data_IF_154351994237
#
_entry.id   IF_154351994237
#
_cell.length_a   1.000
_cell.length_b   1.000
_cell.length_c   1.000
_cell.angle_alpha   90.00
_cell.angle_beta   90.00
_cell.angle_gamma   90.00
#
_symmetry.space_group_name_H-M   'P 1'
#
loop_
_entity.id
_entity.type
_entity.pdbx_description
1 polymer ?
#
# COMPACT_ATOMS: atom_id res chain seq x y z
N UNK A 1 -8.23 11.12 4.53
CA UNK A 1 -8.17 10.85 2.74
C UNK A 1 -9.39 11.30 2.68
N UNK A 2 -10.16 11.81 1.30
CA UNK A 2 -11.25 12.40 1.04
C UNK A 2 -11.75 11.29 0.50
N UNK A 3 -12.60 10.36 0.99
CA UNK A 3 -13.22 9.43 0.19
C UNK A 3 -15.05 9.34 -0.59
N UNK A 4 -15.13 11.02 -0.62
CA UNK A 4 -16.13 11.32 -1.41
C UNK A 4 -16.21 11.26 -3.49
N UNK A 5 -15.17 10.81 -3.31
CA UNK A 5 -15.23 11.04 -5.26
C UNK A 5 -14.98 9.66 -6.30
N UNK A 6 -15.24 10.27 -7.34
CA UNK A 6 -15.12 8.73 -7.97
C UNK A 6 -13.71 8.10 -8.32
N UNK A 7 -13.93 6.90 -9.15
CA UNK A 7 -12.77 5.95 -8.90
C UNK A 7 -11.52 6.76 -9.88
N UNK A 8 -11.54 7.95 -10.47
CA UNK A 8 -10.26 8.78 -10.60
C UNK A 8 -9.67 9.82 -9.50
N UNK A 9 -10.99 10.30 -8.42
CA UNK A 9 -10.66 10.54 -7.70
C UNK A 9 -10.01 10.09 -6.80
N UNK A 10 -10.38 8.88 -5.87
CA UNK A 10 -9.74 8.61 -5.37
C UNK A 10 -8.35 7.72 -5.84
N UNK A 11 -8.35 7.19 -6.96
CA UNK A 11 -6.89 6.99 -7.67
C UNK A 11 -5.93 8.41 -7.40
N UNK A 12 -6.11 9.68 -7.98
CA UNK A 12 -5.88 10.40 -8.21
C UNK A 12 -5.23 10.77 -6.19
N UNK A 13 -6.18 10.62 -5.43
CA UNK A 13 -5.62 10.82 -3.95
C UNK A 13 -4.93 10.13 -3.75
N UNK A 14 -4.78 8.40 -3.72
CA UNK A 14 -3.84 7.26 -3.75
C UNK A 14 -2.60 7.97 -3.96
N UNK A 15 -2.53 8.43 -5.34
CA UNK A 15 -1.19 8.79 -6.22
C UNK A 15 -0.46 10.15 -5.66
N UNK A 16 -1.59 11.20 -5.29
CA UNK A 16 -0.69 12.14 -4.33
C UNK A 16 -0.62 11.27 -3.00
N UNK A 17 -0.67 10.79 -2.15
CA UNK A 17 -0.53 10.14 -1.23
C UNK A 17 0.79 9.46 -1.06
N UNK A 18 1.36 8.14 -2.32
CA UNK A 18 2.48 8.21 -2.45
C UNK A 18 3.32 9.07 -2.85
N UNK A 19 3.21 9.90 -4.10
CA UNK A 19 4.64 10.71 -4.19
C UNK A 19 4.03 12.00 -2.99
N UNK A 20 3.44 11.69 -2.08
CA UNK A 20 3.52 12.67 -0.72
C UNK A 20 5.10 12.28 0.11
N UNK A 21 4.27 10.42 -0.09
CA UNK A 21 5.38 9.89 0.79
C UNK A 21 7.03 9.84 0.43
N UNK A 22 7.05 9.96 -0.67
CA UNK A 22 8.02 9.52 -1.31
C UNK A 22 9.29 11.28 -1.57
N UNK A 23 8.24 12.77 -1.78
CA UNK A 23 8.91 13.74 -1.16
C UNK A 23 9.19 13.86 0.34
N UNK A 24 8.86 12.95 1.52
CA UNK A 24 8.89 12.68 2.20
C UNK A 24 10.19 12.56 2.37
N UNK A 25 10.32 11.23 1.62
CA UNK A 25 11.52 10.40 1.67
C UNK A 25 12.30 10.96 1.35
N UNK A 26 12.49 11.79 0.09
CA UNK A 26 13.79 12.51 -0.31
C UNK A 26 14.25 13.45 0.29
N UNK A 27 13.46 14.37 1.44
CA UNK A 27 14.02 15.32 2.40
C UNK A 27 14.67 14.54 3.29
N UNK A 28 14.27 13.50 3.79
CA UNK A 28 14.54 12.90 5.04
C UNK A 28 16.14 12.27 4.77
N UNK A 29 16.26 11.67 3.69
CA UNK A 29 17.37 10.49 2.78
C UNK A 29 18.31 11.54 1.91
N UNK A 30 18.21 12.66 1.89
CA UNK A 30 18.66 13.88 1.00
C UNK A 30 20.23 13.30 0.54
N UNK A 31 20.84 12.93 1.57
CA UNK A 31 22.42 13.03 2.13
C UNK A 31 22.98 12.12 1.75
N UNK A 32 21.62 11.13 1.64
CA UNK A 32 21.87 8.99 0.89
C UNK A 32 21.55 9.14 -0.83
N UNK A 33 21.26 10.12 -1.34
CA UNK A 33 20.57 9.95 -2.54
C UNK A 33 21.97 10.61 -3.94
N UNK A 34 22.64 9.80 -4.34
CA UNK A 34 23.49 9.70 -5.39
C UNK A 34 23.20 10.89 -6.75
N UNK A 35 21.74 11.02 -6.76
CA UNK A 35 21.19 12.04 -7.93
C UNK A 35 19.62 12.33 -7.51
N UNK A 36 19.08 13.96 -7.47
CA UNK A 36 17.66 13.97 -7.55
C UNK A 36 17.06 12.99 -8.28
N UNK A 37 15.43 12.76 -7.27
CA UNK A 37 14.50 12.12 -7.65
C UNK A 37 13.02 13.35 -8.46
N UNK A 38 13.16 12.75 -9.55
CA UNK A 38 11.52 13.49 -10.09
C UNK A 38 10.19 13.31 -9.95
N UNK A 39 9.28 14.04 -8.93
CA UNK A 39 8.29 13.77 -9.10
C UNK A 39 7.59 13.72 -10.30
N UNK A 40 6.29 12.98 -10.95
CA UNK A 40 5.19 13.33 -11.27
C UNK A 40 3.99 13.07 -10.54
N UNK A 41 3.08 13.56 -11.71
CA UNK A 41 1.30 13.17 -11.49
C UNK A 41 1.48 11.77 -11.48
N UNK A 42 1.94 10.97 -12.33
CA UNK A 42 1.50 9.19 -12.14
C UNK A 42 2.77 9.26 -10.65
N UNK A 43 2.34 8.52 -9.91
CA UNK A 43 2.71 7.77 -8.67
C UNK A 43 3.38 6.89 -9.41
N UNK A 44 3.30 5.79 -10.26
CA UNK A 44 4.15 4.64 -10.92
C UNK A 44 5.54 5.28 -11.38
N UNK A 45 5.53 6.29 -12.22
CA UNK A 45 6.64 7.07 -12.67
C UNK A 45 7.70 7.42 -11.48
N UNK A 46 6.97 7.85 -10.96
CA UNK A 46 7.80 8.32 -9.52
C UNK A 46 8.61 7.51 -8.57
N UNK A 47 7.70 6.35 -8.27
CA UNK A 47 8.14 5.15 -7.99
C UNK A 47 9.42 4.66 -8.73
N UNK A 48 8.80 4.44 -9.65
CA UNK A 48 10.68 3.87 -11.22
C UNK A 48 11.40 5.13 -10.84
N UNK A 49 11.03 6.04 -10.69
CA UNK A 49 12.38 7.20 -10.50
C UNK A 49 12.78 7.01 -9.16
N UNK A 50 12.11 6.73 -8.00
CA UNK A 50 12.87 6.64 -6.57
C UNK A 50 13.67 5.30 -6.56
N UNK A 51 13.35 3.81 -7.50
CA UNK A 51 13.52 2.82 -7.50
C UNK A 51 15.28 2.82 -8.62
N UNK A 52 15.25 3.43 -9.65
CA UNK A 52 16.37 3.86 -10.51
C UNK A 52 17.30 4.46 -9.30
N UNK A 53 17.16 5.88 -8.75
CA UNK A 53 17.88 6.18 -7.76
C UNK A 53 18.54 5.78 -6.98
N UNK A 54 17.74 4.94 -6.24
CA UNK A 54 18.31 3.86 -4.98
C UNK A 54 19.12 2.69 -5.60
N UNK A 55 18.75 2.15 -6.81
CA UNK A 55 19.65 1.59 -7.33
C UNK A 55 21.09 1.40 -7.78
N UNK A 56 21.05 3.20 -7.98
CA UNK A 56 22.87 3.63 -7.69
C UNK A 56 23.61 3.82 -6.52
N UNK A 57 23.06 3.18 -5.44
CA UNK A 57 23.34 3.22 -3.89
C UNK A 57 23.95 2.16 -3.55
N UNK A 58 24.20 1.64 -2.31
CA UNK A 58 24.47 0.56 -1.53
C UNK A 58 23.10 -0.10 -0.66
N UNK A 59 22.24 0.70 -0.98
CA UNK A 59 21.19 0.69 -0.30
C UNK A 59 19.90 0.49 -0.57
N UNK A 60 19.24 0.12 0.23
CA UNK A 60 17.92 -0.96 -0.34
C UNK A 60 16.73 0.22 1.18
N UNK A 61 15.42 0.16 0.28
CA UNK A 61 14.51 0.93 0.66
C UNK A 61 13.18 -0.50 1.97
N UNK A 62 13.02 -0.29 2.85
CA UNK A 62 12.22 -0.55 3.51
C UNK A 62 10.81 -0.25 3.23
N UNK A 63 9.84 -0.89 2.81
CA UNK A 63 8.33 -0.21 2.61
C UNK A 63 7.48 -0.89 3.79
N UNK A 64 7.36 -0.27 4.40
CA UNK A 64 5.75 -0.29 5.61
C UNK A 64 4.75 0.64 4.92
N UNK A 65 3.67 -0.60 5.16
CA UNK A 65 2.27 -0.43 4.50
C UNK A 65 1.23 -0.32 5.95
N UNK A 66 1.27 0.67 6.47
CA UNK A 66 -0.15 0.16 7.60
C UNK A 66 -1.19 0.76 7.38
N UNK A 67 -2.08 0.53 8.58
CA UNK A 67 -3.74 -0.21 8.39
C UNK A 67 -4.17 -0.11 6.92
N UNK A 68 -3.64 -1.25 5.89
CA UNK A 68 -4.20 -1.62 4.71
C UNK A 68 -6.03 -1.36 4.85
N UNK A 69 -6.16 -1.96 5.73
CA UNK A 69 -8.42 -2.30 5.94
C UNK A 69 -8.72 -0.88 5.83
N UNK A 70 -7.96 -0.03 6.58
CA UNK A 70 -8.58 1.25 6.95
C UNK A 70 -8.80 1.73 5.28
N UNK A 71 -7.96 1.69 4.08
CA UNK A 71 -8.48 1.61 3.04
C UNK A 71 -9.43 1.08 2.29
N UNK A 72 -9.51 0.09 2.42
CA UNK A 72 -10.73 -1.08 2.22
C UNK A 72 -11.77 -1.09 2.95
N UNK A 73 -11.67 -0.80 3.99
CA UNK A 73 -13.07 -0.69 4.71
C UNK A 73 -13.71 0.78 4.40
N UNK A 74 -13.14 1.97 4.05
CA UNK A 74 -13.85 2.99 3.32
C UNK A 74 -14.13 2.85 2.35
N UNK A 75 -13.32 1.91 1.26
CA UNK A 75 -14.03 1.58 -0.45
C UNK A 75 -15.10 0.76 0.19
N UNK A 76 -15.27 0.07 1.01
CA UNK A 76 -16.67 -0.95 1.20
C UNK A 76 -17.93 -0.26 1.90
N UNK A 77 -17.36 1.17 3.05
CA UNK A 77 -18.84 2.03 3.00
C UNK A 77 -18.96 2.30 2.17
N UNK A 78 -18.23 3.05 1.35
CA UNK A 78 -18.99 3.59 0.18
C UNK A 78 -20.04 3.00 -0.87
N UNK A 79 -20.00 1.39 -0.60
CA UNK A 79 -20.73 0.59 -1.16
C UNK A 79 -22.23 0.35 -0.41
N UNK A 80 -22.06 0.96 0.78
CA UNK A 80 -23.36 0.87 2.12
C UNK A 80 -23.99 2.50 1.79
N UNK A 81 -23.47 3.61 1.55
CA UNK A 81 -24.30 4.55 1.44
C UNK A 81 -24.83 4.71 -0.01
N UNK A 82 -24.96 4.21 -1.06
CA UNK A 82 -25.59 4.17 -2.45
C UNK A 82 -26.79 3.64 -2.72
N UNK A 83 -27.01 2.13 -1.36
CA UNK A 83 -28.01 1.35 -1.39
C UNK A 83 -29.46 2.33 -1.82
N UNK A 84 -29.91 2.34 -2.07
CA UNK A 84 -31.04 2.64 -2.28
C UNK A 84 -32.03 2.39 -3.78
N UNK A 85 -31.04 2.78 -4.67
CA UNK A 85 -31.44 2.34 -6.71
C UNK A 85 -30.39 2.35 -7.31
N UNK A 86 -30.64 1.48 -8.42
CA UNK A 86 -30.34 1.17 -9.46
C UNK A 86 -28.35 1.30 -9.84
N UNK A 87 -28.29 0.42 -10.32
CA UNK A 87 -26.93 -0.13 -11.38
C UNK A 87 -25.58 -0.13 -10.71
N UNK A 88 -25.32 -0.91 -9.80
CA UNK A 88 -23.63 -1.73 -9.16
C UNK A 88 -22.18 -0.79 -10.04
N UNK A 89 -22.35 0.40 -9.77
CA UNK A 89 -20.66 0.64 -9.49
C UNK A 89 -20.29 0.25 -8.30
N UNK A 90 -19.53 -0.97 -8.09
CA UNK A 90 -18.50 -1.59 -6.93
C UNK A 90 -17.27 -0.98 -6.94
N UNK A 91 -17.47 -0.08 -6.25
CA UNK A 91 -15.88 0.77 -6.13
C UNK A 91 -14.86 0.08 -5.59
N UNK A 92 -15.05 -0.80 -4.88
CA UNK A 92 -14.14 -1.71 -4.13
C UNK A 92 -13.39 -2.54 -5.57
N UNK A 93 -14.17 -3.57 -5.74
CA UNK A 93 -14.32 -4.23 -7.17
C UNK A 93 -13.48 -3.45 -7.95
N UNK A 94 -14.25 -2.52 -8.52
CA UNK A 94 -13.38 -1.76 -9.25
C UNK A 94 -11.51 -1.09 -9.17
N UNK A 95 -11.96 -1.02 -8.11
CA UNK A 95 -10.27 -0.27 -7.42
C UNK A 95 -9.45 -1.87 -6.84
N UNK A 96 -10.10 -2.84 -6.79
CA UNK A 96 -9.07 -3.79 -6.61
C UNK A 96 -8.93 -4.56 -7.69
N UNK A 97 -9.49 -4.42 -8.77
CA UNK A 97 -9.52 -5.45 -9.78
C UNK A 97 -8.58 -5.31 -10.51
N UNK A 98 -8.14 -6.79 -11.86
CA UNK A 98 -7.32 -6.61 -12.44
C UNK A 98 -6.42 -5.26 -12.99
N UNK A 99 -7.20 -4.55 -13.35
CA UNK A 99 -5.80 -3.06 -13.94
C UNK A 99 -6.79 -1.93 -12.67
N UNK A 100 -7.28 -2.44 -11.79
CA UNK A 100 -7.48 -1.46 -10.78
C UNK A 100 -6.13 -0.54 -10.13
N UNK A 101 -6.09 0.70 -9.83
CA UNK A 101 -5.42 1.60 -9.30
C UNK A 101 -4.38 1.11 -8.11
N UNK A 102 -4.72 0.44 -7.07
CA UNK A 102 -4.26 -0.01 -5.89
C UNK A 102 -3.69 -1.49 -6.84
N UNK A 103 -4.02 -2.45 -7.52
CA UNK A 103 -3.33 -3.52 -7.89
C UNK A 103 -2.14 -3.00 -8.37
N UNK A 104 -2.16 -1.92 -9.61
CA UNK A 104 -1.37 -1.48 -10.46
C UNK A 104 0.09 -0.56 -9.64
N UNK A 105 -0.36 -0.34 -8.28
CA UNK A 105 0.46 0.27 -7.44
C UNK A 105 1.67 -1.18 -6.85
N UNK A 106 0.84 -1.49 -6.08
CA UNK A 106 1.46 -3.32 -5.89
C UNK A 106 2.52 -4.13 -7.02
N UNK A 107 1.94 -3.77 -8.16
CA UNK A 107 2.35 -4.53 -9.30
C UNK A 107 4.28 -3.31 -9.48
N UNK A 108 4.19 -2.13 -9.05
CA UNK A 108 5.06 -1.71 -9.02
C UNK A 108 5.90 -1.89 -7.79
N UNK A 109 5.64 -2.05 -6.86
CA UNK A 109 6.32 -2.25 -5.49
C UNK A 109 6.73 -3.56 -6.23
N UNK A 110 5.88 -4.76 -6.49
CA UNK A 110 6.37 -6.05 -7.24
C UNK A 110 7.50 -6.07 -7.91
N UNK A 111 7.65 -5.26 -8.43
CA UNK A 111 8.52 -5.30 -9.72
C UNK A 111 9.91 -4.79 -9.23
N UNK A 112 10.10 -3.85 -8.42
CA UNK A 112 10.97 -3.04 -7.47
C UNK A 112 11.43 -3.92 -6.11
N UNK A 113 10.62 -5.37 -6.20
CA UNK A 113 11.19 -5.81 -5.43
C UNK A 113 12.10 -6.98 -6.08
N UNK A 114 13.53 -7.96 -5.02
CA UNK A 114 14.67 -8.24 -5.98
C UNK A 114 15.62 -7.56 -6.75
N UNK A 115 15.11 -6.97 -7.55
CA UNK A 115 16.09 -5.64 -7.74
C UNK A 115 16.33 -4.78 -6.31
N UNK A 116 17.38 -4.36 -6.39
CA UNK A 116 18.41 -3.28 -5.43
C UNK A 116 17.75 -1.90 -5.01
N UNK A 117 15.95 -2.29 -4.83
CA UNK A 117 14.93 -0.76 -4.53
C UNK A 117 14.68 -1.48 -3.85
N UNK A 118 13.29 -2.03 -3.60
CA UNK A 118 12.49 -2.26 -1.87
C UNK A 118 13.32 -3.96 -1.99
N UNK A 119 14.12 -3.81 -0.31
CA UNK A 119 14.25 -5.49 -0.20
C UNK A 119 13.60 -5.91 1.05
N UNK A 120 12.29 -5.06 1.45
CA UNK A 120 11.89 -5.62 2.28
C UNK A 120 10.41 -4.90 2.08
N UNK A 121 9.22 -5.59 2.60
CA UNK A 121 8.01 -4.77 2.26
C UNK A 121 7.13 -5.46 3.67
N UNK A 122 6.74 -4.74 4.76
CA UNK A 122 5.99 -5.28 5.37
C UNK A 122 4.61 -4.54 5.73
N UNK A 123 3.72 -4.86 5.40
CA UNK A 123 2.02 -4.80 5.63
C UNK A 123 1.31 -5.20 6.39
N UNK A 124 0.78 -4.09 7.73
CA UNK A 124 0.30 -4.21 9.08
C UNK A 124 -1.22 -4.11 8.92
N UNK A 125 -2.23 -4.02 9.63
CA UNK A 125 -3.52 -3.71 9.50
C UNK A 125 -4.57 -4.25 8.10
N UNK A 126 -4.43 -5.62 8.12
CA UNK A 126 -5.08 -6.29 7.04
C UNK A 126 -5.73 -7.36 7.39
N UNK A 127 -6.98 -6.75 6.83
CA UNK A 127 -8.62 -7.36 7.63
C UNK A 127 -8.44 -8.66 6.85
N UNK A 128 -8.83 -9.96 7.49
CA UNK A 128 -9.39 -11.03 6.77
C UNK A 128 -9.48 -11.29 5.37
N UNK A 129 -10.38 -10.06 4.99
CA UNK A 129 -11.47 -10.36 3.97
C UNK A 129 -10.52 -9.57 2.73
N UNK A 130 -9.49 -8.44 2.71
CA UNK A 130 -8.74 -8.29 2.27
C UNK A 130 -7.54 -9.08 1.85
N UNK A 131 -6.99 -9.78 2.62
CA UNK A 131 -6.02 -10.66 2.32
C UNK A 131 -6.09 -11.59 1.30
N UNK A 132 -7.21 -11.95 0.88
CA UNK A 132 -7.20 -12.82 -0.39
C UNK A 132 -6.58 -12.18 -1.67
N UNK A 133 -7.40 -10.76 -1.43
CA UNK A 133 -6.84 -9.98 -3.26
C UNK A 133 -5.16 -9.62 -3.26
N UNK A 134 -4.86 -9.18 -1.87
CA UNK A 134 -2.75 -9.31 -2.00
C UNK A 134 -2.32 -10.37 -2.63
N UNK A 135 -2.87 -11.88 -2.41
CA UNK A 135 -2.41 -12.90 -3.01
C UNK A 135 -2.33 -13.11 -4.34
N UNK A 136 -2.96 -12.09 -4.85
CA UNK A 136 -2.99 -12.03 -6.62
C UNK A 136 -2.27 -11.16 -7.12
N UNK A 137 -2.47 -10.34 -6.56
CA UNK A 137 -1.58 -8.83 -7.30
C UNK A 137 0.08 -8.82 -6.14
N UNK A 138 0.18 -9.64 -5.51
CA UNK A 138 1.49 -9.00 -5.00
C UNK A 138 2.08 -10.76 -4.18
N UNK A 139 2.15 -11.59 -4.73
CA UNK A 139 2.58 -13.15 -4.57
C UNK A 139 3.86 -13.60 -3.94
N UNK A 140 4.74 -12.19 -3.94
CA UNK A 140 5.60 -12.88 -3.09
C UNK A 140 5.66 -12.28 -1.37
N UNK A 141 4.45 -11.57 -1.33
CA UNK A 141 4.07 -11.86 0.70
C UNK A 141 4.00 -12.80 1.29
N UNK A 142 4.67 -13.18 2.03
CA UNK A 142 4.73 -14.41 2.80
C UNK A 142 3.46 -13.94 4.05
N UNK A 143 2.42 -14.70 4.31
CA UNK A 143 1.49 -14.14 5.23
C UNK A 143 1.73 -14.74 6.77
N UNK A 144 1.72 -13.53 7.77
CA UNK A 144 2.54 -14.42 9.03
C UNK A 144 1.75 -14.18 10.22
N UNK A 145 0.09 -14.00 9.66
CA UNK A 145 -1.08 -13.58 10.73
C UNK A 145 -0.82 -14.44 11.81
N UNK A 146 -0.56 -16.05 11.09
CA UNK A 146 -0.91 -16.97 11.91
C UNK A 146 0.48 -17.71 12.94
N UNK A 147 1.45 -16.33 12.59
CA UNK A 147 2.84 -17.01 13.54
C UNK A 147 2.88 -16.66 14.67
N UNK A 148 2.45 -17.13 15.72
CA UNK A 148 2.58 -16.97 16.97
C UNK A 148 3.76 -16.16 17.57
N UNK A 149 4.85 -16.37 16.81
CA UNK A 149 6.02 -15.27 16.99
C UNK A 149 5.96 -13.80 17.34
N UNK A 150 5.07 -13.29 16.14
CA UNK A 150 4.65 -12.09 15.92
C UNK A 150 3.53 -11.63 16.18
N UNK A 151 2.24 -12.19 17.00
CA UNK A 151 1.39 -12.41 18.08
C UNK A 151 1.79 -11.16 19.18
N UNK A 152 2.97 -10.82 19.66
CA UNK A 152 3.40 -10.01 20.80
C UNK A 152 3.64 -8.19 20.11
N UNK A 153 3.51 -8.27 18.73
CA UNK A 153 3.60 -7.07 18.13
C UNK A 153 2.20 -6.40 18.18
N UNK A 154 1.50 -7.22 18.21
CA UNK A 154 -0.33 -6.71 18.28
C UNK A 154 -0.48 -5.83 19.40
N UNK A 155 0.41 -5.79 20.17
CA UNK A 155 0.38 -5.11 21.60
C UNK A 155 -0.67 -5.63 22.54
N UNK A 156 -0.81 -7.14 22.88
CA UNK A 156 -1.90 -7.60 23.99
C UNK A 156 -1.30 -9.25 23.93
N UNK A 157 -1.18 -9.44 25.10
CA UNK A 157 -0.36 -11.14 25.32
C UNK A 157 -1.69 -11.68 25.40
N UNK A 158 -1.88 -13.19 25.47
CA UNK A 158 -3.16 -13.67 25.96
C UNK A 158 -3.01 -13.58 27.59
N UNK A 159 -2.08 -13.63 28.11
CA UNK A 159 -2.15 -13.57 29.29
C UNK A 159 -3.20 -11.94 30.02
N UNK A 160 -2.45 -10.84 29.28
CA UNK A 160 -2.57 -9.60 29.20
C UNK A 160 -4.46 -9.71 29.19
N UNK A 161 -4.79 -10.13 28.20
CA UNK A 161 -6.38 -10.62 28.77
C UNK A 161 -7.28 -11.12 29.38
N UNK A 162 -6.97 -12.31 29.90
CA UNK A 162 -7.06 -12.69 30.65
C UNK A 162 -6.98 -12.45 32.01
N UNK A 163 -6.13 -11.53 32.61
CA UNK A 163 -5.80 -10.47 33.65
C UNK A 163 -7.04 -9.55 33.78
N UNK A 164 -8.08 -9.06 32.35
CA UNK A 164 -8.86 -8.78 32.40
C UNK A 164 -10.77 -9.00 32.65
#
# INVERSE_FOLDING_TARGET
>A
MDSSGTVQDIKKSLYNHVNSRIKGFIKYYNEYLSTPIDISDDALVSIDALLSTIQLTENAIYLLIDEYDNFANELMMSKKKLSEDHEKKDFYTTFVSKDGPLKTIFKAIKSGTGSKGFDRTFITGVSPVVLSDITSGYNIAKNRYQDHKFNDLCGFTEQEIKDC
#
